data_IF_876280388945
#
_entry.id   IF_876280388945
#
_cell.length_a   1.000
_cell.length_b   1.000
_cell.length_c   1.000
_cell.angle_alpha   90.00
_cell.angle_beta   90.00
_cell.angle_gamma   90.00
#
_symmetry.space_group_name_H-M   'P 1'
#
loop_
_entity.id
_entity.type
_entity.pdbx_description
1 polymer ?
#
# COMPACT_ATOMS: atom_id res chain seq x y z
N UNK A 1 21.99 -5.83 25.11
CA UNK A 1 20.52 -5.29 25.98
C UNK A 1 20.12 -4.66 24.92
N UNK A 2 17.96 -4.86 24.61
CA UNK A 2 18.00 -3.96 23.43
C UNK A 2 18.17 -2.62 24.06
N UNK A 3 18.12 -1.68 23.51
CA UNK A 3 17.99 -0.28 23.80
C UNK A 3 16.32 -0.02 23.87
N UNK A 4 16.41 0.25 25.50
CA UNK A 4 14.76 0.99 25.64
C UNK A 4 14.07 2.25 24.38
N UNK A 5 13.12 1.97 23.89
CA UNK A 5 12.24 2.47 22.98
C UNK A 5 12.81 4.02 23.48
N UNK A 6 13.17 4.59 22.52
CA UNK A 6 13.41 6.45 22.64
C UNK A 6 11.71 7.00 23.34
N UNK A 7 11.89 7.42 23.97
CA UNK A 7 10.57 8.23 24.86
C UNK A 7 10.35 8.99 24.26
N UNK A 8 9.09 9.26 22.79
CA UNK A 8 8.99 10.09 22.27
C UNK A 8 8.44 11.55 22.96
N UNK A 9 9.19 12.28 22.45
CA UNK A 9 8.76 13.84 23.39
C UNK A 9 7.69 14.58 22.57
N UNK A 10 7.10 14.48 23.44
CA UNK A 10 5.34 15.48 23.58
C UNK A 10 5.48 16.83 22.78
N UNK A 11 6.68 17.43 22.51
CA UNK A 11 6.68 19.00 21.92
C UNK A 11 5.47 19.51 20.48
N UNK A 12 4.94 18.25 20.40
CA UNK A 12 3.44 18.78 19.50
C UNK A 12 4.19 18.45 18.50
N UNK A 13 5.44 18.27 17.73
CA UNK A 13 6.30 18.57 16.05
C UNK A 13 5.99 16.78 16.26
N UNK A 14 5.67 16.55 14.51
CA UNK A 14 5.26 14.81 14.41
C UNK A 14 6.93 14.81 13.26
N UNK A 15 7.40 14.04 13.93
CA UNK A 15 8.36 13.11 13.15
C UNK A 15 8.02 12.55 12.11
N UNK A 16 9.36 12.91 10.70
CA UNK A 16 8.39 12.21 9.58
C UNK A 16 9.87 11.49 8.80
N UNK A 17 9.98 9.97 8.53
CA UNK A 17 11.23 9.76 8.09
C UNK A 17 10.41 9.05 6.90
N UNK A 18 11.16 9.48 5.61
CA UNK A 18 10.87 9.43 4.08
C UNK A 18 12.11 8.34 3.57
N UNK A 19 11.98 6.98 4.13
CA UNK A 19 12.81 6.01 3.04
C UNK A 19 12.57 5.13 1.70
N UNK A 20 12.76 5.78 0.38
CA UNK A 20 12.60 6.56 -0.88
C UNK A 20 13.72 5.94 -1.44
N UNK A 21 14.20 5.62 -2.63
CA UNK A 21 15.09 5.75 -3.79
C UNK A 21 14.78 7.11 -4.14
N UNK A 22 15.63 8.59 -3.20
CA UNK A 22 15.83 9.49 -3.44
C UNK A 22 17.16 10.22 -4.57
N UNK A 23 17.06 9.67 -5.66
CA UNK A 23 18.23 9.76 -6.48
C UNK A 23 17.72 10.05 -8.34
N UNK A 24 18.46 10.32 -9.00
CA UNK A 24 18.48 11.06 -10.42
C UNK A 24 18.74 10.60 -11.53
N UNK A 25 19.35 8.65 -10.74
CA UNK A 25 20.22 7.86 -11.88
C UNK A 25 19.10 7.09 -12.73
N UNK A 26 18.02 7.01 -12.31
CA UNK A 26 16.93 5.88 -12.86
C UNK A 26 15.12 6.48 -13.06
N UNK A 27 14.17 5.82 -13.72
CA UNK A 27 12.86 6.12 -13.30
C UNK A 27 12.31 6.46 -12.21
N UNK A 28 12.70 5.40 -11.15
CA UNK A 28 11.93 4.94 -9.79
C UNK A 28 12.50 6.27 -9.11
N UNK A 29 13.76 6.58 -8.89
CA UNK A 29 14.69 7.46 -8.16
C UNK A 29 13.80 9.21 -8.70
N UNK A 30 14.03 9.52 -9.86
CA UNK A 30 13.05 10.64 -10.72
C UNK A 30 11.76 11.09 -10.31
N UNK A 31 10.66 10.32 -9.95
CA UNK A 31 9.60 9.47 -9.37
C UNK A 31 9.82 10.04 -7.86
N UNK A 32 11.03 9.49 -7.36
CA UNK A 32 10.15 9.59 -5.53
C UNK A 32 10.86 10.98 -5.39
N UNK A 33 11.74 11.42 -5.91
CA UNK A 33 12.15 12.87 -6.18
C UNK A 33 10.86 13.57 -5.86
N UNK A 34 10.84 13.67 -7.14
CA UNK A 34 9.34 14.05 -7.17
C UNK A 34 7.86 14.36 -6.12
N UNK A 35 7.80 12.82 -5.74
CA UNK A 35 7.13 12.56 -4.29
C UNK A 35 7.36 13.07 -3.04
N UNK A 36 8.79 12.89 -3.35
CA UNK A 36 8.91 13.32 -2.00
C UNK A 36 8.98 15.24 -1.65
N UNK A 37 9.10 16.11 -2.92
CA UNK A 37 8.98 17.72 -3.25
C UNK A 37 7.43 17.86 -2.74
N UNK A 38 6.43 16.89 -3.41
CA UNK A 38 5.04 16.89 -3.24
C UNK A 38 4.69 16.70 -1.33
N UNK A 39 5.39 16.01 -0.75
CA UNK A 39 5.68 15.96 0.71
C UNK A 39 6.17 16.88 1.47
N UNK A 40 6.80 17.59 0.97
CA UNK A 40 7.29 18.65 1.52
C UNK A 40 6.50 19.59 1.46
N UNK A 41 5.88 20.02 -0.01
CA UNK A 41 4.73 20.99 -0.17
C UNK A 41 3.81 20.94 0.88
N UNK A 42 2.98 19.69 1.44
CA UNK A 42 1.86 19.35 2.07
C UNK A 42 2.70 19.90 3.41
N UNK A 43 3.79 19.75 4.21
CA UNK A 43 4.08 19.73 5.13
C UNK A 43 4.41 21.19 5.00
N UNK A 44 4.74 22.12 4.69
CA UNK A 44 4.73 23.08 4.60
C UNK A 44 3.21 24.14 5.15
N UNK A 45 1.87 23.54 4.26
CA UNK A 45 0.77 23.48 4.05
C UNK A 45 0.83 23.86 5.69
N UNK A 46 1.08 22.46 6.04
CA UNK A 46 0.66 21.72 7.44
C UNK A 46 1.31 23.19 8.61
N UNK A 47 2.01 23.30 8.33
CA UNK A 47 2.97 24.29 9.18
C UNK A 47 2.08 25.79 9.31
N UNK A 48 1.34 25.89 7.86
CA UNK A 48 0.55 27.36 8.59
C UNK A 48 -0.73 27.01 8.74
N UNK A 49 -1.10 25.72 8.98
CA UNK A 49 -2.26 25.15 10.03
C UNK A 49 -1.90 25.02 11.23
N UNK A 50 -0.41 25.20 12.09
CA UNK A 50 -0.20 24.91 12.98
C UNK A 50 0.46 23.64 13.62
N UNK A 51 0.56 22.58 12.61
CA UNK A 51 1.12 21.20 12.24
C UNK A 51 2.60 21.58 12.28
N UNK A 52 3.33 20.97 13.41
CA UNK A 52 5.07 21.46 13.19
C UNK A 52 5.19 20.02 12.70
N UNK A 53 6.34 19.80 11.54
CA UNK A 53 6.93 18.93 10.62
C UNK A 53 8.12 18.60 11.23
N UNK A 54 9.13 17.46 11.58
CA UNK A 54 10.34 17.76 11.35
C UNK A 54 10.51 16.09 10.67
N UNK A 55 11.34 16.66 9.49
CA UNK A 55 11.49 15.44 8.13
C UNK A 55 12.87 15.27 8.23
N UNK A 56 13.16 13.90 8.46
CA UNK A 56 14.51 13.00 7.94
C UNK A 56 14.30 12.31 6.92
N UNK A 57 15.00 12.38 5.61
CA UNK A 57 14.99 11.69 4.19
C UNK A 57 15.85 10.68 4.17
N UNK A 58 16.22 9.57 3.52
CA UNK A 58 16.89 8.72 3.59
C UNK A 58 16.92 7.83 1.54
N UNK A 59 18.25 8.18 1.03
CA UNK A 59 17.87 7.58 -0.29
C UNK A 59 18.22 5.97 -0.01
N UNK A 60 17.43 5.27 -0.10
CA UNK A 60 17.10 3.52 0.02
C UNK A 60 17.35 3.25 -1.45
N UNK A 61 18.37 2.59 -2.06
CA UNK A 61 18.54 2.37 -3.66
C UNK A 61 17.69 0.76 -3.78
N UNK A 62 17.05 0.40 -4.69
CA UNK A 62 16.49 -0.69 -4.89
C UNK A 62 17.27 -2.19 -4.29
N UNK A 63 18.47 -2.61 -4.53
CA UNK A 63 19.87 -3.30 -4.17
C UNK A 63 19.81 -3.09 -2.70
N UNK A 64 19.46 -1.98 -1.80
CA UNK A 64 20.16 -1.52 -0.17
C UNK A 64 19.40 -2.21 0.68
N UNK A 65 20.20 -2.96 1.28
CA UNK A 65 19.33 -3.72 2.50
C UNK A 65 19.43 -2.29 3.50
N UNK A 66 17.62 -2.11 3.65
CA UNK A 66 17.00 -0.98 4.56
C UNK A 66 17.19 -0.97 5.75
N UNK A 67 17.70 -2.49 6.36
CA UNK A 67 18.19 -2.55 8.21
C UNK A 67 19.42 -1.64 8.59
N UNK A 68 20.35 -1.52 7.39
CA UNK A 68 21.60 -0.46 7.59
C UNK A 68 20.74 1.22 7.99
N UNK A 69 19.88 1.35 7.31
CA UNK A 69 19.12 2.46 7.21
C UNK A 69 18.78 2.54 8.47
N UNK A 70 18.28 1.85 9.10
CA UNK A 70 17.16 1.26 10.15
C UNK A 70 17.93 1.62 11.29
N UNK A 71 19.82 1.93 11.35
CA UNK A 71 20.35 1.77 12.30
C UNK A 71 20.46 2.83 12.80
N UNK A 72 20.16 4.04 11.84
CA UNK A 72 20.47 5.68 12.24
C UNK A 72 19.57 5.91 13.36
N UNK A 73 20.23 6.76 14.29
CA UNK A 73 19.91 7.28 15.54
C UNK A 73 18.23 7.63 15.93
N UNK A 74 17.84 8.33 14.54
CA UNK A 74 16.98 9.31 14.54
C UNK A 74 15.69 8.18 13.99
N UNK A 75 16.08 7.53 13.16
CA UNK A 75 14.69 6.20 12.83
C UNK A 75 13.64 5.83 13.60
N UNK A 76 14.33 5.51 14.73
CA UNK A 76 13.56 4.86 15.85
C UNK A 76 12.13 5.98 16.50
N UNK A 77 13.10 7.17 16.96
CA UNK A 77 12.25 8.43 16.96
C UNK A 77 11.08 8.90 16.24
N UNK A 78 10.72 8.02 15.05
CA UNK A 78 9.75 9.08 14.63
C UNK A 78 8.69 8.16 14.78
N UNK A 79 7.35 9.03 14.55
CA UNK A 79 6.20 9.33 14.49
C UNK A 79 5.88 8.21 13.05
N UNK A 80 5.88 8.38 12.24
CA UNK A 80 5.51 7.95 10.59
C UNK A 80 6.61 8.02 10.01
N UNK A 81 6.78 7.01 8.81
CA UNK A 81 7.39 6.78 7.91
C UNK A 81 6.77 6.62 6.25
N UNK A 82 7.10 6.95 5.42
CA UNK A 82 6.82 6.96 4.30
C UNK A 82 7.45 6.20 3.41
N UNK A 83 6.79 4.91 2.59
CA UNK A 83 7.79 4.00 1.97
C UNK A 83 7.73 2.65 2.61
N UNK A 84 8.68 1.42 1.80
CA UNK A 84 9.71 1.65 1.02
C UNK A 84 8.68 2.00 -0.71
N UNK A 85 9.81 1.44 -1.70
CA UNK A 85 9.61 1.61 -2.78
C UNK A 85 9.06 -0.30 -3.07
N UNK A 86 10.25 -1.08 -3.05
CA UNK A 86 10.19 -1.87 -3.09
C UNK A 86 10.07 -3.10 -2.05
N UNK A 87 9.34 -4.41 -2.40
CA UNK A 87 8.88 -5.38 -1.67
C UNK A 87 9.44 -6.28 -1.11
N UNK A 88 11.15 -6.09 -1.55
CA UNK A 88 11.50 -7.01 -0.01
C UNK A 88 11.69 -6.66 0.63
N UNK A 89 12.22 -5.21 1.18
CA UNK A 89 12.41 -4.00 1.76
C UNK A 89 11.05 -3.83 2.63
N UNK A 90 9.56 -4.17 2.49
CA UNK A 90 8.57 -4.28 3.61
C UNK A 90 8.65 -4.36 4.36
N UNK A 91 9.00 -5.82 4.78
CA UNK A 91 8.59 -6.61 5.87
C UNK A 91 10.06 -6.69 7.03
N UNK A 92 10.94 -6.08 6.41
CA UNK A 92 12.09 -5.74 7.21
C UNK A 92 11.64 -3.99 8.16
N UNK A 93 10.70 -3.20 7.27
CA UNK A 93 10.91 -2.10 7.79
C UNK A 93 9.25 -2.07 8.66
N UNK A 94 8.22 -2.71 7.97
CA UNK A 94 7.37 -3.04 8.86
C UNK A 94 7.24 -3.85 10.21
N UNK A 95 8.43 -4.39 10.31
CA UNK A 95 8.68 -5.30 11.47
C UNK A 95 9.66 -4.14 12.83
N UNK A 96 10.46 -3.58 12.17
CA UNK A 96 10.87 -2.09 12.52
C UNK A 96 9.83 -1.48 13.25
N UNK A 97 9.09 -1.01 12.40
CA UNK A 97 7.89 0.15 12.80
C UNK A 97 7.18 -0.38 13.47
N UNK A 98 6.50 -1.72 13.60
CA UNK A 98 5.71 -2.93 14.97
C UNK A 98 6.30 -2.05 16.15
N UNK A 99 8.01 -2.60 16.35
CA UNK A 99 8.44 -2.85 17.51
C UNK A 99 8.50 -1.16 18.05
N UNK A 100 8.67 -0.24 17.41
CA UNK A 100 9.71 0.93 17.54
C UNK A 100 7.45 1.89 17.85
N UNK A 101 6.72 0.96 17.66
CA UNK A 101 5.38 1.90 17.52
C UNK A 101 5.20 2.99 16.14
N UNK A 102 5.77 2.91 15.40
CA UNK A 102 5.72 4.09 14.23
C UNK A 102 4.80 3.43 13.31
N UNK A 103 4.04 4.80 12.42
CA UNK A 103 3.30 4.30 11.65
C UNK A 103 3.58 4.51 9.99
N UNK A 104 3.73 3.26 9.04
CA UNK A 104 4.40 3.45 8.15
C UNK A 104 3.47 3.20 7.15
N UNK A 105 3.72 4.42 6.44
CA UNK A 105 2.48 4.36 4.97
C UNK A 105 3.46 4.23 4.10
N UNK A 106 2.84 2.78 2.79
CA UNK A 106 3.11 2.53 1.81
C UNK A 106 2.75 3.10 0.84
N UNK A 107 2.85 4.13 0.01
CA UNK A 107 2.07 5.12 -0.71
C UNK A 107 1.96 4.02 -2.20
N UNK A 108 2.58 3.36 -2.21
CA UNK A 108 2.60 3.24 -3.98
C UNK A 108 1.97 1.39 -4.10
N UNK A 109 1.96 0.86 -5.21
CA UNK A 109 1.35 -0.36 -5.43
C UNK A 109 2.22 -1.53 -5.41
N UNK A 110 2.57 -1.82 -4.21
CA UNK A 110 3.43 -3.21 -3.65
C UNK A 110 2.71 -4.23 -3.25
N UNK A 111 2.66 -5.53 -3.59
CA UNK A 111 2.18 -6.35 -3.02
C UNK A 111 3.14 -6.89 -1.70
N UNK A 112 2.15 -7.01 -0.50
CA UNK A 112 2.29 -6.97 0.90
C UNK A 112 1.09 -7.67 1.48
N UNK A 113 1.71 -8.24 2.01
CA UNK A 113 0.47 -8.88 3.10
C UNK A 113 0.59 -8.13 4.73
N UNK A 114 2.07 -7.29 4.83
CA UNK A 114 2.09 -7.46 5.93
C UNK A 114 0.96 -6.20 6.60
N UNK A 115 0.19 -5.49 5.86
CA UNK A 115 -1.13 -4.73 6.50
C UNK A 115 -2.02 -5.29 6.95
N UNK A 116 -2.13 -7.08 6.39
CA UNK A 116 -3.12 -7.83 7.42
C UNK A 116 -3.29 -8.30 8.17
N UNK A 117 -1.85 -8.27 9.25
CA UNK A 117 -1.11 -8.38 10.46
C UNK A 117 -0.30 -7.29 11.23
N UNK A 118 -0.18 -6.73 10.95
CA UNK A 118 0.83 -5.38 11.23
C UNK A 118 -0.42 -4.01 11.44
N UNK A 119 -0.54 -3.56 12.95
CA UNK A 119 -1.76 -2.15 12.52
C UNK A 119 -0.85 -1.03 12.73
N UNK A 120 0.66 -1.15 12.48
CA UNK A 120 1.53 0.06 11.89
C UNK A 120 1.07 0.27 10.62
N UNK A 121 0.92 -0.76 9.75
CA UNK A 121 1.13 -0.50 8.54
C UNK A 121 0.08 -0.20 7.96
N UNK A 122 -0.16 1.35 7.00
CA UNK A 122 -1.18 1.50 6.26
C UNK A 122 -0.90 1.44 4.81
N UNK A 123 -1.26 1.12 3.55
CA UNK A 123 -1.13 0.77 2.45
C UNK A 123 -2.02 1.54 1.81
N UNK A 124 -2.08 2.50 0.67
CA UNK A 124 -2.86 3.02 -0.28
C UNK A 124 -3.36 2.08 -1.20
N UNK A 125 -2.47 1.23 -1.65
CA UNK A 125 -2.69 -0.01 -3.24
C UNK A 125 -2.88 -1.45 -2.37
N UNK A 126 -4.73 -2.01 -2.36
CA UNK A 126 -5.31 -2.85 -1.70
C UNK A 126 -4.92 -3.81 -2.71
N UNK A 127 -4.86 -4.99 -1.70
CA UNK A 127 -4.36 -6.73 -2.21
C UNK A 127 -5.78 -6.69 -3.28
N UNK A 128 -5.12 -7.63 -4.58
CA UNK A 128 -6.71 -8.01 -5.33
C UNK A 128 -7.87 -8.80 -4.89
N UNK A 129 -7.01 -9.22 -3.89
CA UNK A 129 -8.62 -10.18 -3.19
C UNK A 129 -9.81 -8.92 -2.59
N UNK A 130 -8.99 -7.75 -1.38
CA UNK A 130 -10.01 -7.26 -1.25
C UNK A 130 -10.28 -6.23 -2.75
N UNK A 131 -9.50 -5.43 -3.41
CA UNK A 131 -10.10 -5.08 -4.41
C UNK A 131 -11.56 -6.31 -5.21
N UNK A 132 -11.19 -7.40 -5.36
CA UNK A 132 -12.29 -7.81 -6.04
C UNK A 132 -13.49 -8.24 -4.98
N UNK A 133 -13.63 -8.38 -3.56
CA UNK A 133 -14.51 -8.10 -2.48
C UNK A 133 -15.11 -7.36 -3.00
N UNK A 134 -14.76 -6.24 -2.90
CA UNK A 134 -15.08 -5.06 -3.02
C UNK A 134 -16.26 -4.60 -4.31
N UNK A 135 -15.08 -4.83 -5.24
CA UNK A 135 -16.04 -4.83 -6.66
C UNK A 135 -17.04 -5.87 -6.73
N UNK A 136 -17.25 -7.06 -6.15
CA UNK A 136 -18.43 -7.92 -6.25
C UNK A 136 -18.89 -7.60 -5.44
N UNK A 137 -19.13 -6.63 -4.32
CA UNK A 137 -19.88 -6.55 -3.65
C UNK A 137 -20.67 -5.32 -3.71
N UNK A 138 -19.88 -3.95 -4.34
CA UNK A 138 -20.84 -3.00 -5.56
C UNK A 138 -21.61 -3.43 -6.63
N UNK A 139 -20.83 -4.96 -7.31
CA UNK A 139 -21.79 -5.42 -8.43
C UNK A 139 -23.22 -5.75 -8.17
N UNK A 140 -23.19 -6.42 -6.61
CA UNK A 140 -24.73 -6.61 -6.12
C UNK A 140 -25.07 -5.99 -5.99
N UNK A 141 -24.57 -4.84 -5.48
CA UNK A 141 -26.08 -3.80 -4.64
C UNK A 141 -26.43 -3.37 -5.52
N UNK A 142 -25.34 -2.87 -6.95
CA UNK A 142 -26.44 -2.39 -7.87
C UNK A 142 -26.97 -2.70 -9.12
N UNK A 143 -26.82 -4.30 -9.65
CA UNK A 143 -27.59 -5.10 -10.79
C UNK A 143 -28.32 -6.65 -9.92
N UNK A 144 -28.16 -6.51 -8.86
CA UNK A 144 -28.86 -8.25 -8.43
C UNK A 144 -30.09 -8.07 -9.35
N UNK A 145 -30.87 -6.84 -8.39
CA UNK A 145 -32.02 -7.12 -8.53
C UNK A 145 -32.50 -6.49 -10.09
N UNK A 146 -31.67 -5.93 -11.03
CA UNK A 146 -32.43 -5.30 -12.07
C UNK A 146 -31.85 -5.55 -13.43
N UNK A 147 -30.42 -7.06 -13.71
CA UNK A 147 -29.70 -7.12 -14.44
C UNK A 147 -29.82 -8.85 -14.37
N UNK A 148 -29.93 -9.50 -15.14
CA UNK A 148 -28.99 -10.73 -15.71
C UNK A 148 -27.71 -10.70 -15.96
N UNK A 149 -26.60 -10.90 -14.88
CA UNK A 149 -24.92 -11.14 -15.64
C UNK A 149 -24.94 -12.00 -16.69
N UNK A 150 -24.45 -11.84 -17.82
CA UNK A 150 -23.56 -12.93 -19.05
C UNK A 150 -22.05 -12.21 -18.80
N UNK A 151 -21.36 -13.75 -18.50
CA UNK A 151 -19.94 -13.77 -18.33
C UNK A 151 -19.61 -13.75 -20.16
N UNK A 152 -18.63 -13.07 -20.16
CA UNK A 152 -17.81 -13.45 -21.30
C UNK A 152 -16.57 -13.74 -20.75
N UNK A 153 -16.10 -15.24 -21.36
CA UNK A 153 -15.04 -15.56 -19.82
C UNK A 153 -13.99 -16.14 -21.41
N UNK A 154 -12.87 -15.61 -21.26
CA UNK A 154 -12.07 -16.14 -22.38
C UNK A 154 -11.34 -17.84 -21.53
N UNK A 155 -11.73 -18.27 -20.44
CA UNK A 155 -11.06 -19.05 -19.41
C UNK A 155 -10.03 -19.09 -19.15
N UNK A 156 -9.26 -18.44 -18.76
CA UNK A 156 -8.27 -18.32 -18.23
C UNK A 156 -8.59 -17.90 -16.27
N UNK A 157 -8.45 -19.18 -15.35
CA UNK A 157 -8.93 -18.85 -14.31
C UNK A 157 -7.90 -18.15 -13.63
N UNK A 158 -6.67 -18.14 -13.94
CA UNK A 158 -5.33 -17.46 -13.39
C UNK A 158 -4.92 -15.86 -13.34
N UNK A 159 -6.13 -15.25 -14.66
CA UNK A 159 -5.84 -14.20 -14.75
C UNK A 159 -6.66 -13.24 -14.10
N UNK A 160 -5.87 -11.71 -13.88
CA UNK A 160 -6.38 -10.80 -13.03
C UNK A 160 -8.49 -11.08 -12.94
N UNK A 161 -8.76 -10.67 -14.79
CA UNK A 161 -10.15 -10.94 -14.59
C UNK A 161 -10.88 -12.71 -14.35
N UNK A 162 -10.17 -13.63 -15.02
CA UNK A 162 -10.73 -14.66 -14.12
C UNK A 162 -11.20 -14.72 -12.69
N UNK A 163 -9.78 -14.22 -12.23
CA UNK A 163 -10.01 -14.40 -10.06
C UNK A 163 -11.38 -13.60 -10.10
N UNK A 164 -11.94 -12.28 -10.90
CA UNK A 164 -12.50 -11.65 -10.48
C UNK A 164 -13.75 -12.11 -10.69
N UNK A 165 -14.26 -12.59 -11.77
CA UNK A 165 -15.23 -13.31 -12.20
C UNK A 165 -15.58 -14.76 -11.85
N UNK A 166 -14.61 -15.28 -11.43
CA UNK A 166 -14.96 -16.46 -10.43
C UNK A 166 -15.50 -16.29 -9.27
N UNK A 167 -14.54 -15.53 -8.29
CA UNK A 167 -15.43 -14.84 -7.25
C UNK A 167 -16.61 -14.27 -7.26
N UNK A 168 -17.07 -13.62 -8.15
CA UNK A 168 -18.68 -13.05 -8.51
C UNK A 168 -19.78 -14.09 -8.86
N UNK A 169 -19.06 -15.03 -9.59
CA UNK A 169 -20.07 -16.08 -10.09
C UNK A 169 -20.23 -16.82 -8.98
N UNK A 170 -18.98 -17.15 -7.30
CA UNK A 170 -19.63 -17.90 -6.72
C UNK A 170 -20.31 -17.31 -5.64
N UNK A 171 -20.19 -15.72 -5.40
CA UNK A 171 -21.10 -15.10 -4.99
C UNK A 171 -22.72 -14.93 -5.41
N UNK A 172 -23.30 -15.05 -6.60
CA UNK A 172 -24.21 -14.86 -7.59
C UNK A 172 -24.85 -16.24 -6.91
N UNK A 173 -24.38 -17.75 -7.43
CA UNK A 173 -24.82 -18.86 -6.87
C UNK A 173 -24.92 -19.11 -5.96
N UNK A 174 -24.09 -18.37 -4.81
CA UNK A 174 -24.86 -18.16 -3.03
C UNK A 174 -25.92 -17.33 -3.16
N UNK A 175 -26.04 -16.69 -3.54
CA UNK A 175 -27.47 -15.43 -4.07
C UNK A 175 -28.68 -16.19 -4.57
N UNK A 176 -28.01 -16.90 -5.31
CA UNK A 176 -28.95 -17.92 -6.10
C UNK A 176 -29.52 -16.90 -7.38
N UNK A 177 -28.68 -16.09 -7.48
CA UNK A 177 -29.11 -15.12 -8.78
C UNK A 177 -28.47 -15.50 -9.79
N UNK A 178 -29.17 -15.94 -11.18
CA UNK A 178 -29.09 -16.66 -12.82
C UNK A 178 -28.24 -15.76 -13.44
N UNK A 179 -27.59 -16.24 -13.90
CA UNK A 179 -26.35 -15.55 -14.75
C UNK A 179 -25.81 -16.52 -16.00
N UNK A 180 -25.54 -15.87 -16.85
CA UNK A 180 -25.14 -16.71 -18.26
C UNK A 180 -23.93 -16.71 -18.71
N UNK A 181 -23.60 -17.68 -19.46
CA UNK A 181 -21.84 -17.73 -19.82
C UNK A 181 -22.15 -17.93 -21.23
N UNK A 182 -21.37 -16.86 -21.80
CA UNK A 182 -21.02 -17.10 -22.92
C UNK A 182 -19.43 -17.15 -23.48
N UNK A 183 -19.03 -18.19 -24.25
CA UNK A 183 -17.49 -18.44 -24.73
C UNK A 183 -17.71 -17.56 -25.87
N UNK A 184 -16.27 -16.44 -25.16
CA UNK A 184 -15.34 -15.95 -26.50
C UNK A 184 -15.25 -17.08 -27.98
N UNK A 185 -15.69 -16.85 -29.20
CA UNK A 185 -14.64 -17.89 -29.83
C UNK A 185 -13.82 -17.10 -30.06
N UNK A 186 -12.35 -17.77 -29.79
CA UNK A 186 -11.13 -16.79 -30.45
C UNK A 186 -11.15 -16.60 -31.79
N UNK A 187 -11.20 -14.94 -31.94
CA UNK A 187 -11.50 -14.74 -33.53
C UNK A 187 -9.70 -14.51 -34.12
N UNK A 188 -10.13 -15.89 -34.97
CA UNK A 188 -8.92 -16.23 -35.60
C UNK A 188 -8.91 -14.86 -36.83
#
# INVERSE_FOLDING_TARGET
RPAAPATKKKDGTIRVGVMLPLHNDDGDGRRMVEYYRGLLLAFNQMKAEGINTDVHAWNVAKDADIRTTLLDANAASLDIIFGPLYTPQVKPLADFCRRNQIALVIPFSIESREVESNPQVFQVYQTDSLLNAMAVSCFLERYQNSHRPIFIDCNDPTSRVGKFTRMLRQQLDAAKIPYDLAKAKALK
#
